data_IF_382108283857
#
_entry.id   IF_382108283857
#
_cell.length_a   1.000
_cell.length_b   1.000
_cell.length_c   1.000
_cell.angle_alpha   90.00
_cell.angle_beta   90.00
_cell.angle_gamma   90.00
#
_symmetry.space_group_name_H-M   'P 1'
#
loop_
_entity.id
_entity.type
_entity.pdbx_description
1 polymer ?
#
# COMPACT_ATOMS: atom_id res chain seq x y z
N UNK A 1 -4.14 -13.24 14.81
CA UNK A 1 -4.24 -11.83 13.87
C UNK A 1 -4.33 -12.81 12.68
N UNK A 2 -3.96 -14.20 12.58
CA UNK A 2 -4.25 -14.19 10.84
C UNK A 2 -5.35 -14.11 9.90
N UNK A 3 -6.34 -14.59 11.01
CA UNK A 3 -7.51 -15.12 9.90
C UNK A 3 -8.25 -13.94 9.01
N UNK A 4 -7.80 -12.35 8.83
CA UNK A 4 -8.67 -11.96 8.38
C UNK A 4 -8.13 -11.51 7.29
N UNK A 5 -6.70 -11.32 7.11
CA UNK A 5 -5.88 -11.19 5.90
C UNK A 5 -6.10 -12.28 4.63
N UNK A 6 -6.04 -13.63 5.24
CA UNK A 6 -5.88 -14.20 4.29
C UNK A 6 -7.81 -14.43 4.08
N UNK A 7 -8.77 -14.24 4.57
CA UNK A 7 -10.18 -13.84 4.47
C UNK A 7 -10.40 -12.99 3.15
N UNK A 8 -9.44 -11.46 3.38
CA UNK A 8 -9.61 -10.60 2.38
C UNK A 8 -9.34 -11.46 1.05
N UNK A 9 -8.04 -11.32 1.02
CA UNK A 9 -7.33 -12.06 -0.25
C UNK A 9 -8.41 -12.89 -0.62
N UNK A 10 -8.67 -13.97 0.10
CA UNK A 10 -9.63 -15.47 -0.40
C UNK A 10 -11.37 -14.44 -1.25
N UNK A 11 -11.90 -13.01 -0.29
CA UNK A 11 -12.26 -12.09 -0.96
C UNK A 11 -12.15 -11.91 -2.58
N UNK A 12 -11.44 -11.33 -2.42
CA UNK A 12 -10.61 -10.61 -3.43
C UNK A 12 -10.27 -11.57 -4.90
N UNK A 13 -9.74 -12.67 -3.88
CA UNK A 13 -9.50 -14.08 -5.04
C UNK A 13 -11.02 -14.88 -5.86
N UNK A 14 -12.23 -14.66 -4.85
CA UNK A 14 -13.42 -14.99 -5.71
C UNK A 14 -14.11 -13.56 -6.47
N UNK A 15 -14.06 -12.40 -6.04
CA UNK A 15 -14.35 -11.79 -6.85
C UNK A 15 -13.76 -11.48 -8.36
N UNK A 16 -12.38 -11.60 -8.20
CA UNK A 16 -11.36 -12.08 -9.40
C UNK A 16 -11.85 -13.38 -10.55
N UNK A 17 -12.68 -14.41 -9.82
CA UNK A 17 -13.05 -15.40 -10.29
C UNK A 17 -14.34 -14.82 -10.60
N UNK A 18 -15.41 -13.95 -10.15
CA UNK A 18 -16.98 -13.42 -10.44
C UNK A 18 -16.72 -12.71 -11.71
N UNK A 19 -15.95 -11.87 -11.67
CA UNK A 19 -15.82 -11.11 -13.14
C UNK A 19 -15.30 -11.64 -14.00
N UNK A 20 -14.36 -13.12 -13.93
CA UNK A 20 -13.75 -13.89 -15.52
C UNK A 20 -15.52 -14.57 -15.84
N UNK A 21 -15.87 -15.06 -14.83
CA UNK A 21 -17.14 -15.84 -14.94
C UNK A 21 -17.95 -15.06 -15.62
N UNK A 22 -18.50 -13.34 -15.05
CA UNK A 22 -19.35 -12.88 -15.59
C UNK A 22 -18.89 -12.39 -17.58
N UNK A 23 -17.85 -11.99 -17.26
CA UNK A 23 -17.20 -11.53 -18.12
C UNK A 23 -17.31 -12.92 -19.63
N UNK A 24 -17.19 -13.82 -19.37
CA UNK A 24 -17.49 -15.27 -20.53
C UNK A 24 -18.94 -15.07 -20.95
N UNK A 25 -19.96 -14.74 -20.25
CA UNK A 25 -21.19 -14.52 -20.60
C UNK A 25 -21.48 -13.68 -21.55
N UNK A 26 -20.36 -12.51 -21.52
CA UNK A 26 -20.94 -11.00 -22.12
C UNK A 26 -19.77 -11.10 -23.29
N UNK A 27 -19.03 -12.27 -23.96
CA UNK A 27 -18.32 -12.10 -24.84
C UNK A 27 -16.66 -11.56 -24.47
N UNK A 28 -16.41 -11.93 -23.54
CA UNK A 28 -15.06 -10.46 -22.60
C UNK A 28 -15.26 -9.50 -22.30
N UNK A 29 -16.06 -9.19 -21.99
CA UNK A 29 -16.39 -7.75 -21.23
C UNK A 29 -17.32 -7.92 -20.19
N UNK A 30 -17.18 -6.85 -19.28
CA UNK A 30 -18.09 -6.45 -18.00
C UNK A 30 -17.97 -4.89 -18.20
N UNK A 31 -19.62 -4.26 -17.38
CA UNK A 31 -20.39 -3.72 -17.40
C UNK A 31 -19.80 -2.44 -15.75
N UNK A 32 -18.31 -1.94 -16.37
CA UNK A 32 -17.80 -0.85 -15.12
C UNK A 32 -18.40 0.39 -15.15
N UNK A 33 -18.45 1.10 -13.74
CA UNK A 33 -18.69 2.72 -13.88
C UNK A 33 -18.04 3.60 -13.66
N UNK A 34 -17.07 4.17 -14.78
CA UNK A 34 -16.05 5.20 -14.58
C UNK A 34 -16.42 6.50 -13.60
N UNK A 35 -15.46 6.66 -13.28
CA UNK A 35 -15.82 8.08 -12.47
C UNK A 35 -14.82 9.03 -13.21
N UNK A 36 -15.43 9.94 -13.93
CA UNK A 36 -14.75 11.17 -14.45
C UNK A 36 -15.01 12.42 -14.09
N UNK A 37 -13.37 12.63 -13.20
CA UNK A 37 -13.16 14.01 -12.50
C UNK A 37 -13.70 15.05 -13.53
N UNK A 38 -14.37 15.56 -13.14
CA UNK A 38 -14.86 16.98 -13.84
C UNK A 38 -14.12 17.95 -13.11
N UNK A 39 -13.97 19.43 -13.27
CA UNK A 39 -13.71 20.71 -12.57
C UNK A 39 -14.86 20.88 -11.29
N UNK A 40 -16.02 20.06 -11.49
CA UNK A 40 -16.95 20.31 -10.68
C UNK A 40 -16.94 19.59 -9.91
N UNK A 41 -17.51 19.06 -8.83
CA UNK A 41 -17.54 18.41 -7.10
C UNK A 41 -18.39 17.14 -7.42
N UNK A 42 -19.04 17.24 -7.86
CA UNK A 42 -19.41 16.04 -8.41
C UNK A 42 -18.93 15.82 -10.02
N UNK A 43 -18.10 14.44 -10.00
CA UNK A 43 -17.58 13.50 -11.23
C UNK A 43 -18.70 13.09 -12.34
N UNK A 44 -18.91 12.78 -13.27
CA UNK A 44 -19.94 12.32 -13.69
C UNK A 44 -19.81 11.01 -13.61
N UNK A 45 -20.25 9.69 -13.48
CA UNK A 45 -20.25 8.69 -13.71
C UNK A 45 -21.55 7.67 -14.68
N UNK A 46 -20.07 7.09 -15.66
CA UNK A 46 -20.54 6.78 -17.01
C UNK A 46 -20.18 5.27 -17.37
N UNK A 47 -21.35 4.43 -17.11
CA UNK A 47 -21.04 3.19 -17.83
C UNK A 47 -20.02 2.85 -19.11
N UNK A 48 -19.58 1.88 -18.80
CA UNK A 48 -18.31 1.57 -19.70
C UNK A 48 -18.49 0.63 -19.96
N UNK A 49 -18.29 -0.38 -21.39
CA UNK A 49 -18.06 -1.74 -21.32
C UNK A 49 -16.31 -2.00 -21.34
N UNK A 50 -16.05 -2.76 -20.88
CA UNK A 50 -14.62 -3.11 -20.59
C UNK A 50 -14.14 -4.27 -21.26
N UNK A 51 -13.11 -4.25 -21.46
CA UNK A 51 -12.73 -5.97 -22.03
C UNK A 51 -11.62 -6.38 -20.98
N UNK A 52 -12.29 -7.78 -20.46
CA UNK A 52 -11.64 -8.36 -19.22
C UNK A 52 -11.58 -10.25 -19.82
N UNK A 53 -10.76 -9.92 -19.70
CA UNK A 53 -9.39 -11.88 -19.71
C UNK A 53 -8.76 -12.15 -18.52
N UNK A 54 -8.28 -13.35 -18.59
CA UNK A 54 -7.55 -13.83 -17.62
C UNK A 54 -6.19 -13.19 -17.35
N UNK A 55 -6.11 -12.77 -18.41
CA UNK A 55 -4.69 -12.05 -18.68
C UNK A 55 -4.77 -10.30 -17.83
N UNK A 56 -5.25 -9.45 -17.69
CA UNK A 56 -5.83 -8.47 -17.56
C UNK A 56 -6.69 -8.12 -16.05
N UNK A 57 -7.50 -9.54 -15.52
CA UNK A 57 -7.37 -9.21 -14.16
C UNK A 57 -6.80 -9.95 -13.37
N UNK A 58 -6.27 -9.12 -12.85
CA UNK A 58 -5.52 -9.75 -11.33
C UNK A 58 -5.91 -9.07 -9.93
N UNK A 59 -5.51 -9.72 -8.86
CA UNK A 59 -5.62 -9.11 -7.20
C UNK A 59 -4.37 -8.85 -6.77
N UNK A 60 -4.71 -7.99 -5.83
CA UNK A 60 -3.29 -7.00 -5.54
C UNK A 60 -2.01 -7.74 -5.38
N UNK A 61 -2.18 -9.35 -5.18
CA UNK A 61 -1.28 -10.05 -4.40
C UNK A 61 -0.73 -10.59 -5.55
N UNK A 62 -1.63 -10.78 -6.62
CA UNK A 62 -0.80 -11.28 -8.02
C UNK A 62 0.02 -10.15 -8.62
N UNK A 63 -0.66 -9.33 -8.99
CA UNK A 63 -0.22 -7.92 -9.45
C UNK A 63 1.15 -7.95 -8.67
N UNK A 64 1.40 -7.32 -7.64
CA UNK A 64 2.75 -7.30 -6.85
C UNK A 64 3.97 -8.57 -6.97
N UNK A 65 2.94 -9.45 -6.51
CA UNK A 65 3.99 -10.97 -7.11
C UNK A 65 4.67 -11.00 -8.21
N UNK A 66 3.64 -10.51 -9.26
CA UNK A 66 4.30 -10.33 -10.94
C UNK A 66 5.65 -9.74 -11.16
N UNK A 67 4.99 -8.04 -10.10
CA UNK A 67 6.11 -7.05 -10.13
C UNK A 67 7.34 -8.08 -9.53
N UNK A 68 7.32 -8.28 -8.63
CA UNK A 68 8.42 -8.85 -8.33
C UNK A 68 9.29 -9.69 -9.41
N UNK A 69 8.39 -10.70 -9.75
CA UNK A 69 9.33 -11.58 -11.03
C UNK A 69 9.85 -10.74 -12.05
N UNK A 70 8.83 -10.00 -12.52
CA UNK A 70 9.63 -9.25 -13.41
C UNK A 70 11.12 -8.12 -13.01
N UNK A 71 11.55 -8.41 -11.39
CA UNK A 71 12.49 -7.73 -11.36
C UNK A 71 12.44 -6.58 -10.48
N UNK A 72 11.40 -6.57 -10.24
CA UNK A 72 10.90 -5.15 -9.43
C UNK A 72 11.27 -5.39 -7.74
N UNK A 73 11.89 -4.95 -7.17
CA UNK A 73 12.90 -4.83 -5.55
C UNK A 73 11.47 -4.21 -4.99
N UNK A 74 10.26 -4.90 -4.88
CA UNK A 74 8.97 -5.18 -4.01
C UNK A 74 9.01 -6.73 -3.17
N UNK A 75 8.29 -5.81 -1.49
CA UNK A 75 7.74 -6.81 -0.88
C UNK A 75 6.22 -6.17 -0.48
N UNK A 76 5.19 -7.20 -0.58
CA UNK A 76 4.05 -7.21 -0.50
C UNK A 76 3.64 -7.40 0.81
N UNK A 77 2.65 -6.26 1.64
CA UNK A 77 2.14 -6.91 3.01
C UNK A 77 0.84 -6.33 2.75
N UNK A 78 -0.40 -7.59 2.98
CA UNK A 78 -1.84 -6.84 3.34
C UNK A 78 -1.90 -6.77 5.04
N UNK A 79 -2.07 -5.70 5.16
CA UNK A 79 -2.85 -4.94 6.66
C UNK A 79 -4.22 -5.25 7.09
N UNK A 80 -5.07 -6.17 7.45
CA UNK A 80 -6.34 -5.65 7.45
C UNK A 80 -7.07 -5.13 8.22
N UNK A 81 -7.38 -3.84 7.66
CA UNK A 81 -7.72 -2.58 8.90
C UNK A 81 -9.21 -2.14 7.98
N UNK A 82 -10.32 -2.61 8.86
CA UNK A 82 -11.62 -2.13 8.96
C UNK A 82 -11.92 -0.18 8.75
N UNK A 83 -12.51 -0.10 7.65
CA UNK A 83 -12.71 1.68 7.33
C UNK A 83 -13.91 1.83 8.35
N UNK A 84 -14.66 0.67 9.04
CA UNK A 84 -15.78 1.96 9.88
C UNK A 84 -14.91 1.41 11.61
N UNK A 85 -13.78 0.89 12.09
CA UNK A 85 -13.65 0.82 13.16
C UNK A 85 -12.82 1.47 13.54
N UNK A 86 -12.81 2.12 14.86
CA UNK A 86 -11.40 3.07 15.03
C UNK A 86 -10.25 2.65 15.33
N UNK A 87 -8.92 2.77 14.90
CA UNK A 87 -7.95 2.42 14.92
C UNK A 87 -7.72 1.70 16.06
N UNK A 88 -7.70 0.60 16.59
CA UNK A 88 -7.26 -0.47 17.63
C UNK A 88 -5.74 -0.68 18.00
N UNK A 89 -5.66 -0.75 19.05
CA UNK A 89 -4.18 -0.76 19.12
C UNK A 89 -3.22 -2.15 18.54
N UNK A 90 -4.05 -2.67 18.33
CA UNK A 90 -3.51 -4.21 17.24
C UNK A 90 -2.73 -3.64 16.03
N UNK A 91 -3.46 -2.14 15.41
CA UNK A 91 -2.89 -1.79 14.28
C UNK A 91 -1.41 -1.04 14.25
N UNK A 92 -1.30 -0.08 15.19
CA UNK A 92 0.08 -0.50 15.65
C UNK A 92 1.24 -1.44 15.57
N UNK A 93 0.71 -2.14 15.90
CA UNK A 93 1.25 -3.34 16.23
C UNK A 93 1.38 -4.82 15.06
N UNK A 94 0.43 -4.37 14.39
CA UNK A 94 0.61 -5.14 12.68
C UNK A 94 1.59 -4.63 11.98
N UNK A 95 1.39 -3.23 11.58
CA UNK A 95 2.72 -1.88 11.07
C UNK A 95 3.99 -2.69 11.98
N UNK A 96 4.07 -2.25 13.57
CA UNK A 96 5.58 -2.55 14.02
C UNK A 96 6.42 -3.80 13.99
N UNK A 97 5.56 -4.40 13.52
CA UNK A 97 6.17 -5.99 13.04
C UNK A 97 6.57 -6.01 12.08
N UNK A 98 5.84 -5.87 10.72
CA UNK A 98 6.90 -5.62 9.60
C UNK A 98 7.62 -4.56 9.81
N UNK A 99 7.79 -3.27 9.99
CA UNK A 99 8.89 -2.32 10.14
C UNK A 99 10.15 -3.04 10.22
N UNK A 100 9.44 -2.94 11.50
CA UNK A 100 10.74 -3.08 12.60
C UNK A 100 12.21 -4.03 12.19
N UNK A 101 11.29 -5.02 11.16
CA UNK A 101 12.51 -5.80 10.18
C UNK A 101 12.80 -5.38 8.94
N UNK A 102 12.62 -4.19 8.67
CA UNK A 102 13.04 -3.30 7.20
C UNK A 102 14.12 -2.44 8.03
N UNK A 103 15.25 -1.71 6.97
CA UNK A 103 16.32 -1.13 7.18
C UNK A 103 15.92 -0.34 6.81
N UNK A 104 16.01 1.14 7.95
CA UNK A 104 15.45 2.32 7.91
C UNK A 104 16.27 3.14 7.00
N UNK A 105 17.42 2.46 6.41
CA UNK A 105 18.14 3.46 5.44
C UNK A 105 17.99 3.14 4.35
N UNK A 106 17.61 2.32 3.87
CA UNK A 106 17.68 1.16 2.57
C UNK A 106 16.57 0.82 2.42
N UNK A 107 15.57 1.23 2.66
CA UNK A 107 14.21 0.77 2.48
C UNK A 107 13.16 1.74 2.30
N UNK A 108 12.21 1.84 1.51
CA UNK A 108 11.07 2.70 1.25
C UNK A 108 10.04 2.01 1.65
N UNK A 109 8.91 2.96 2.52
CA UNK A 109 7.59 2.00 2.69
C UNK A 109 6.72 2.97 1.95
N UNK A 110 5.76 2.30 1.29
CA UNK A 110 4.65 2.71 0.71
C UNK A 110 3.34 2.33 1.43
N UNK A 111 2.48 3.30 1.57
CA UNK A 111 1.18 2.87 2.31
C UNK A 111 0.14 3.40 0.87
N UNK A 112 -0.71 2.51 1.00
CA UNK A 112 -2.05 2.72 0.11
C UNK A 112 -3.52 1.94 0.92
N UNK A 113 -4.27 2.69 0.84
CA UNK A 113 -5.55 2.36 1.20
C UNK A 113 -6.48 3.50 0.32
N UNK A 114 -8.15 2.94 0.00
CA UNK A 114 -8.84 3.25 -0.12
C UNK A 114 -8.89 4.65 -0.70
N UNK A 115 -8.86 5.79 -0.10
CA UNK A 115 -8.95 6.94 -0.14
C UNK A 115 -7.58 7.72 0.26
N UNK A 116 -7.01 7.02 0.25
CA UNK A 116 -5.48 7.94 0.85
C UNK A 116 -5.31 9.04 2.09
N UNK A 117 -6.38 8.62 2.91
CA UNK A 117 -6.68 9.79 3.57
C UNK A 117 -5.84 9.21 5.25
N UNK A 118 -7.00 8.70 5.89
CA UNK A 118 -6.94 7.93 7.52
C UNK A 118 -6.09 7.24 8.01
N UNK A 119 -6.24 5.99 7.43
CA UNK A 119 -5.35 5.10 7.31
C UNK A 119 -4.19 4.86 6.54
N UNK A 120 -3.73 5.31 5.37
CA UNK A 120 -2.77 5.84 5.04
C UNK A 120 -1.79 7.01 6.14
N UNK A 121 -2.36 7.86 6.42
CA UNK A 121 -2.04 8.64 7.53
C UNK A 121 -1.26 8.24 8.68
N UNK A 122 -2.23 7.29 9.39
CA UNK A 122 -2.06 6.80 10.66
C UNK A 122 -1.06 5.66 10.17
N UNK A 123 -0.91 4.57 9.46
CA UNK A 123 0.11 4.01 9.00
C UNK A 123 1.91 4.88 8.98
N UNK A 124 1.69 6.06 7.97
CA UNK A 124 2.98 6.82 7.84
C UNK A 124 3.36 7.24 9.23
N UNK A 125 2.58 8.11 9.96
CA UNK A 125 3.17 8.14 11.69
C UNK A 125 3.53 7.03 12.17
N UNK A 126 2.88 5.98 12.36
CA UNK A 126 3.40 4.77 13.05
C UNK A 126 4.81 4.41 12.29
N UNK A 127 5.04 4.54 11.07
CA UNK A 127 6.14 4.22 10.22
C UNK A 127 7.29 4.90 10.56
N UNK A 128 6.89 6.79 11.01
CA UNK A 128 7.88 7.49 11.43
C UNK A 128 8.58 7.54 12.77
N UNK A 129 7.68 6.91 13.43
CA UNK A 129 7.60 6.34 15.04
C UNK A 129 8.86 4.98 14.85
N UNK A 130 8.68 4.43 14.26
CA UNK A 130 9.60 3.58 14.71
C UNK A 130 10.60 3.33 13.78
N UNK A 131 10.82 4.27 12.73
CA UNK A 131 11.78 4.49 12.04
C UNK A 131 13.05 5.26 12.78
N UNK A 132 12.17 6.52 13.57
CA UNK A 132 13.09 7.01 14.50
C UNK A 132 13.86 6.39 15.54
N UNK A 133 12.81 5.65 16.13
CA UNK A 133 13.12 4.21 16.76
C UNK A 133 14.62 3.42 16.59
N UNK A 134 13.98 3.30 15.33
CA UNK A 134 15.55 2.00 14.60
C UNK A 134 16.57 3.08 14.66
N UNK A 135 16.91 4.56 13.95
CA UNK A 135 17.96 4.90 14.30
C UNK A 135 18.33 5.45 15.53
N UNK A 136 17.50 5.88 16.41
CA UNK A 136 17.93 6.15 17.58
C UNK A 136 18.84 5.17 18.53
N UNK A 137 18.59 3.44 17.79
CA UNK A 137 18.93 2.66 17.96
C UNK A 137 20.19 2.21 18.00
N UNK A 138 21.00 2.56 16.22
CA UNK A 138 21.73 2.43 15.90
C UNK A 138 22.97 3.38 15.79
N UNK A 139 22.54 4.46 17.04
CA UNK A 139 23.36 5.61 17.48
C UNK A 139 23.42 6.99 16.39
N UNK A 140 22.86 6.93 15.50
CA UNK A 140 22.18 7.76 14.59
C UNK A 140 21.28 8.59 15.08
N UNK A 141 21.57 10.08 15.04
CA UNK A 141 20.98 11.53 15.69
C UNK A 141 19.60 11.17 15.23
N UNK A 142 18.35 11.12 16.29
CA UNK A 142 17.02 11.35 15.84
C UNK A 142 16.80 12.67 14.84
N UNK A 143 16.10 12.20 13.80
CA UNK A 143 15.50 13.02 12.40
C UNK A 143 15.06 13.93 12.81
N UNK A 144 14.04 14.17 13.57
CA UNK A 144 13.00 15.17 14.68
C UNK A 144 13.53 16.00 15.56
N UNK A 145 14.82 16.19 15.86
CA UNK A 145 15.16 16.99 16.91
C UNK A 145 15.40 18.33 16.34
N UNK A 146 14.17 19.37 16.77
CA UNK A 146 14.57 20.38 15.94
C UNK A 146 15.70 21.87 16.85
N UNK A 147 16.71 21.26 16.13
CA UNK A 147 17.58 22.38 16.52
C UNK A 147 17.42 24.15 16.69
N UNK A 148 17.36 24.85 17.49
CA UNK A 148 17.49 26.27 17.48
C UNK A 148 18.54 26.62 16.34
N UNK A 149 17.95 26.94 15.29
CA UNK A 149 18.33 28.28 14.35
C UNK A 149 18.80 27.17 12.84
N UNK A 150 17.95 25.98 12.58
CA UNK A 150 18.15 25.74 11.00
C UNK A 150 16.93 24.56 10.62
N UNK A 151 16.68 24.95 9.74
CA UNK A 151 15.70 24.45 8.90
C UNK A 151 16.37 23.55 7.70
N UNK A 152 16.79 22.25 8.15
CA UNK A 152 17.09 21.29 7.01
C UNK A 152 15.95 20.05 7.51
N UNK A 153 15.30 20.11 7.20
CA UNK A 153 14.10 18.76 7.42
C UNK A 153 14.26 18.05 6.20
N UNK A 154 15.24 16.72 6.35
CA UNK A 154 15.30 16.20 5.25
C UNK A 154 16.90 15.19 5.38
N UNK A 155 16.75 13.77 5.88
CA UNK A 155 18.59 13.45 5.75
C UNK A 155 18.46 13.34 4.34
N UNK A 156 19.46 13.51 3.93
CA UNK A 156 20.07 13.75 2.58
C UNK A 156 20.72 12.39 3.01
N UNK A 157 19.62 11.43 1.72
CA UNK A 157 20.31 10.13 1.20
C UNK A 157 21.86 10.25 0.38
N UNK A 158 22.79 9.58 0.72
CA UNK A 158 23.91 9.61 -0.48
C UNK A 158 23.48 8.83 -1.16
N UNK A 159 23.31 8.96 -2.51
CA UNK A 159 23.02 8.23 -3.34
C UNK A 159 24.11 7.43 -3.99
N UNK A 160 24.36 6.53 -3.49
CA UNK A 160 25.40 4.89 -3.51
C UNK A 160 24.40 4.17 -4.62
N UNK A 161 24.76 4.35 -5.80
CA UNK A 161 24.51 2.91 -6.66
C UNK A 161 22.75 3.05 -7.32
N UNK A 162 22.46 2.87 -8.04
CA UNK A 162 21.02 2.49 -8.64
C UNK A 162 20.03 1.23 -8.32
N UNK A 163 20.43 1.27 -7.41
CA UNK A 163 19.81 -0.01 -6.38
C UNK A 163 18.76 0.70 -5.97
N UNK A 164 17.52 0.30 -6.28
CA UNK A 164 15.67 0.91 -5.95
C UNK A 164 16.40 0.53 -4.21
N UNK A 165 15.54 1.40 -3.31
CA UNK A 165 15.17 0.90 -2.06
C UNK A 165 13.87 -0.35 -1.87
N UNK A 166 14.01 -1.47 -1.04
CA UNK A 166 13.21 -2.44 -1.25
C UNK A 166 11.96 -1.61 -0.56
N UNK A 167 10.78 -1.41 -1.75
CA UNK A 167 9.46 -1.01 -1.35
C UNK A 167 8.64 -1.84 -1.00
N UNK A 168 8.06 -1.59 0.22
CA UNK A 168 7.55 -2.05 0.97
C UNK A 168 5.73 -1.58 0.37
N UNK A 169 4.67 -2.10 -0.24
CA UNK A 169 3.50 -1.83 -0.05
C UNK A 169 2.70 -2.45 0.90
N UNK A 170 2.34 -1.42 1.37
CA UNK A 170 0.92 -2.02 2.56
C UNK A 170 -0.42 -1.63 1.78
N UNK A 171 -0.98 -2.45 1.36
CA UNK A 171 -2.21 -2.27 1.43
C UNK A 171 -3.34 -2.63 2.73
N UNK A 172 -3.89 -1.78 2.76
CA UNK A 172 -5.34 -1.33 3.96
C UNK A 172 -6.53 -1.91 3.56
#
# INVERSE_FOLDING_TARGET
>A
MSDRAENLEAIELRLKNDILVESHKNGGLILTHNEIVSDSADGAIIPTWTAVDSVNVRTTRELMENMRKEGWNVEYHRIPISPDRPVEDNYLDAYTRIIKRTDPLQTALVFNCGMGAVRTTFAMVAACLVRRKQLIDQGIEDPFITRPGGHKSGITFRQSGWFAPLMYAFLD
#
